data_IF_559301743378
#
_entry.id   IF_559301743378
#
_cell.length_a   1.000
_cell.length_b   1.000
_cell.length_c   1.000
_cell.angle_alpha   90.00
_cell.angle_beta   90.00
_cell.angle_gamma   90.00
#
_symmetry.space_group_name_H-M   'P 1'
#
loop_
_entity.id
_entity.type
_entity.pdbx_description
1 polymer ?
#
# COMPACT_ATOMS: atom_id res chain seq x y z
N UNK A 1 -12.13 -57.17 22.59
CA UNK A 1 -13.05 -56.45 22.07
C UNK A 1 -12.41 -55.46 22.03
N UNK A 2 -11.90 -54.90 21.14
CA UNK A 2 -10.92 -53.43 21.49
C UNK A 2 -11.57 -52.31 20.80
N UNK A 3 -12.11 -51.54 21.23
CA UNK A 3 -12.77 -50.33 21.11
C UNK A 3 -11.39 -49.11 20.49
N UNK A 4 -10.97 -48.86 19.22
CA UNK A 4 -10.02 -48.33 18.57
C UNK A 4 -10.93 -47.00 18.38
N UNK A 5 -11.04 -45.94 19.67
CA UNK A 5 -11.66 -44.38 18.73
C UNK A 5 -10.59 -43.96 18.19
N UNK A 6 -11.02 -43.16 17.29
CA UNK A 6 -10.28 -42.47 16.19
C UNK A 6 -10.61 -41.14 16.93
N UNK A 7 -9.48 -40.51 16.99
CA UNK A 7 -9.38 -38.85 17.60
C UNK A 7 -9.78 -38.12 16.20
N UNK A 8 -10.70 -37.44 15.46
CA UNK A 8 -10.86 -36.62 14.84
C UNK A 8 -10.05 -34.98 15.20
N UNK A 9 -8.94 -34.83 13.97
CA UNK A 9 -8.70 -33.82 14.75
C UNK A 9 -9.18 -32.77 14.15
N UNK A 10 -9.27 -31.78 15.79
CA UNK A 10 -10.04 -30.43 15.81
C UNK A 10 -8.38 -29.19 14.92
N UNK A 11 -8.09 -29.37 14.66
CA UNK A 11 -6.93 -28.57 14.52
C UNK A 11 -7.20 -27.78 13.44
N UNK A 12 -7.78 -28.49 12.15
CA UNK A 12 -8.39 -27.97 10.49
C UNK A 12 -9.42 -27.03 10.85
N UNK A 13 -10.21 -27.20 11.64
CA UNK A 13 -11.51 -25.95 12.25
C UNK A 13 -10.74 -24.80 13.15
N UNK A 14 -9.64 -24.76 13.69
CA UNK A 14 -9.10 -23.47 14.81
C UNK A 14 -8.30 -22.56 13.46
N UNK A 15 -7.61 -23.66 12.40
CA UNK A 15 -6.93 -22.71 11.61
C UNK A 15 -7.83 -21.87 10.82
N UNK A 16 -9.27 -22.51 10.31
CA UNK A 16 -10.42 -22.15 9.54
C UNK A 16 -10.71 -20.23 10.49
N UNK A 17 -10.42 -20.82 11.49
CA UNK A 17 -11.22 -19.61 12.45
C UNK A 17 -10.59 -18.19 12.71
N UNK A 18 -8.88 -18.48 12.89
CA UNK A 18 -7.97 -17.67 13.28
C UNK A 18 -7.58 -17.10 12.05
N UNK A 19 -7.60 -17.74 10.19
CA UNK A 19 -7.69 -17.46 9.20
C UNK A 19 -8.38 -16.21 9.15
N UNK A 20 -9.93 -16.84 9.33
CA UNK A 20 -11.19 -15.82 9.30
C UNK A 20 -11.25 -14.46 10.30
N UNK A 21 -10.47 -14.42 11.11
CA UNK A 21 -10.50 -13.59 12.23
C UNK A 21 -9.81 -12.62 11.93
N UNK A 22 -8.45 -12.87 10.94
CA UNK A 22 -7.50 -12.11 10.86
C UNK A 22 -7.65 -10.93 9.37
N UNK A 23 -9.26 -11.95 8.84
CA UNK A 23 -9.69 -11.10 7.82
C UNK A 23 -10.37 -9.73 7.85
N UNK A 24 -11.43 -10.30 8.82
CA UNK A 24 -12.15 -9.83 9.36
C UNK A 24 -11.36 -8.33 10.56
N UNK A 25 -10.22 -8.35 10.77
CA UNK A 25 -9.54 -7.26 11.28
C UNK A 25 -9.11 -6.50 10.22
N UNK A 26 -8.77 -7.08 9.53
CA UNK A 26 -8.05 -5.84 7.90
C UNK A 26 -9.04 -5.26 7.78
N UNK A 27 -10.17 -5.88 6.75
CA UNK A 27 -11.58 -5.44 6.91
C UNK A 27 -11.84 -4.41 7.78
N UNK A 28 -11.89 -4.11 8.96
CA UNK A 28 -12.29 -3.57 10.17
C UNK A 28 -11.34 -2.48 9.78
N UNK A 29 -10.27 -2.47 9.95
CA UNK A 29 -8.89 -1.38 9.64
C UNK A 29 -9.26 -0.72 8.16
N UNK A 30 -9.70 -1.20 7.62
CA UNK A 30 -9.89 -0.72 5.72
C UNK A 30 -11.47 0.08 6.05
N UNK A 31 -12.19 -0.40 6.64
CA UNK A 31 -13.65 0.88 6.34
C UNK A 31 -13.34 1.57 7.32
N UNK A 32 -12.32 1.67 8.36
CA UNK A 32 -12.53 2.77 8.95
C UNK A 32 -11.54 4.19 8.71
N UNK A 33 -10.98 4.05 7.30
CA UNK A 33 -10.42 5.22 7.07
C UNK A 33 -11.20 5.80 5.79
N UNK A 34 -12.73 6.24 6.22
CA UNK A 34 -13.18 7.80 6.12
C UNK A 34 -12.62 8.62 6.51
N UNK A 35 -11.69 9.39 5.62
CA UNK A 35 -11.59 10.75 5.46
C UNK A 35 -12.31 11.33 6.53
N UNK A 36 -11.39 12.56 7.38
CA UNK A 36 -11.52 13.35 7.84
C UNK A 36 -10.14 14.55 7.22
N UNK A 37 -10.93 15.11 6.45
CA UNK A 37 -9.82 16.48 6.11
C UNK A 37 -9.67 17.58 7.20
N UNK A 38 -8.48 17.59 7.76
CA UNK A 38 -7.66 18.40 8.33
C UNK A 38 -6.89 18.71 7.85
N UNK A 39 -7.09 19.37 6.50
CA UNK A 39 -6.10 20.51 6.06
C UNK A 39 -5.84 21.68 6.93
N UNK A 40 -5.18 22.22 7.18
CA UNK A 40 -3.73 23.48 7.44
C UNK A 40 -4.47 24.50 7.51
N UNK A 41 -5.08 25.06 8.86
CA UNK A 41 -5.44 26.34 8.71
C UNK A 41 -3.98 26.55 9.96
N UNK A 42 -3.47 27.53 9.04
CA UNK A 42 -2.69 28.28 9.44
C UNK A 42 -2.98 29.91 9.35
N UNK A 43 -3.89 30.44 10.03
CA UNK A 43 -3.73 31.96 10.05
C UNK A 43 -2.23 32.59 10.91
N UNK A 44 -2.10 33.05 9.86
CA UNK A 44 -0.73 33.94 10.50
C UNK A 44 -1.41 35.53 9.87
N UNK A 45 -2.00 36.14 10.93
CA UNK A 45 -1.94 37.77 11.49
C UNK A 45 -0.84 38.57 11.42
N UNK A 46 -0.86 39.79 10.94
CA UNK A 46 -0.21 40.44 10.88
C UNK A 46 0.57 41.53 9.10
N UNK A 47 -0.04 42.58 9.18
CA UNK A 47 0.36 43.44 8.29
C UNK A 47 1.46 44.15 7.93
N UNK A 48 1.93 44.80 6.89
CA UNK A 48 2.85 45.45 6.88
C UNK A 48 3.84 45.47 4.70
N UNK A 49 2.63 46.46 4.35
CA UNK A 49 3.47 47.37 3.40
C UNK A 49 4.31 46.68 2.03
N UNK A 50 3.62 47.30 0.76
CA UNK A 50 4.74 47.14 -0.69
C UNK A 50 5.90 46.95 -0.54
N UNK A 51 6.60 46.40 -1.48
CA UNK A 51 7.43 46.49 -2.70
C UNK A 51 7.07 45.54 -3.54
N UNK A 52 6.90 46.33 -4.71
CA UNK A 52 6.42 45.64 -6.21
C UNK A 52 8.11 45.14 -6.78
N UNK A 53 8.31 43.87 -6.54
CA UNK A 53 9.65 42.80 -7.29
C UNK A 53 8.82 42.07 -8.09
N UNK A 54 8.76 42.17 -9.79
CA UNK A 54 8.14 41.10 -10.30
C UNK A 54 8.98 39.79 -10.54
N UNK A 55 8.19 38.98 -9.12
CA UNK A 55 8.42 37.82 -9.16
C UNK A 55 7.77 36.62 -10.61
N UNK A 56 8.25 36.54 -11.48
CA UNK A 56 7.78 35.43 -12.62
C UNK A 56 7.10 34.54 -11.57
N UNK A 57 6.33 34.39 -11.15
CA UNK A 57 5.32 33.19 -10.98
C UNK A 57 5.53 32.05 -12.11
N UNK A 58 6.74 31.25 -11.40
CA UNK A 58 6.50 29.86 -12.27
C UNK A 58 4.91 29.02 -11.52
N UNK A 59 4.24 29.08 -11.88
CA UNK A 59 2.71 28.45 -11.48
C UNK A 59 3.01 27.04 -11.88
N UNK A 60 3.63 26.75 -10.22
CA UNK A 60 3.23 25.25 -10.19
C UNK A 60 1.97 24.93 -10.19
N UNK A 61 2.08 23.94 -11.58
CA UNK A 61 0.56 23.44 -11.58
C UNK A 61 -0.22 22.33 -10.61
N UNK A 62 -0.66 22.73 -10.00
CA UNK A 62 -1.28 21.84 -8.70
C UNK A 62 -1.58 20.42 -9.54
N UNK A 63 -0.94 19.65 -9.21
CA UNK A 63 -0.92 18.00 -9.70
C UNK A 63 -2.31 17.27 -9.74
N UNK A 64 -3.07 16.55 -10.50
CA UNK A 64 -4.59 16.08 -10.37
C UNK A 64 -4.60 15.14 -8.83
N UNK A 65 -5.83 15.05 -8.73
CA UNK A 65 -6.15 14.50 -7.43
C UNK A 65 -6.94 13.53 -7.97
N UNK A 66 -7.68 13.21 -9.36
CA UNK A 66 -8.72 12.92 -9.62
C UNK A 66 -8.09 12.43 -11.05
N UNK A 67 -8.34 10.69 -10.78
CA UNK A 67 -8.43 10.02 -12.22
C UNK A 67 -8.72 10.56 -13.36
N UNK A 68 -8.47 10.21 -14.50
CA UNK A 68 -8.79 10.75 -15.80
C UNK A 68 -9.53 9.49 -16.51
N UNK A 69 -9.30 8.47 -15.95
CA UNK A 69 -9.12 7.62 -16.24
C UNK A 69 -10.31 6.50 -15.34
N UNK A 70 -11.23 5.36 -15.71
CA UNK A 70 -11.67 4.02 -15.28
C UNK A 70 -11.03 3.65 -14.76
N UNK A 71 -11.22 3.01 -13.05
CA UNK A 71 -10.88 1.75 -12.94
C UNK A 71 -11.37 0.63 -13.76
N UNK A 72 -10.51 -0.15 -13.98
CA UNK A 72 -11.03 -2.18 -14.35
C UNK A 72 -11.67 -2.49 -12.81
N UNK A 73 -12.59 -2.59 -13.06
CA UNK A 73 -13.11 -4.00 -12.18
C UNK A 73 -12.74 -5.27 -11.48
N UNK A 74 -12.76 -5.66 -10.76
CA UNK A 74 -11.60 -6.66 -10.10
C UNK A 74 -12.86 -8.00 -10.44
N UNK A 75 -11.95 -9.33 -10.56
CA UNK A 75 -12.12 -10.45 -11.27
C UNK A 75 -13.25 -11.12 -10.29
N UNK A 76 -14.42 -11.72 -10.83
CA UNK A 76 -15.83 -12.49 -9.95
C UNK A 76 -14.81 -13.37 -9.12
N UNK A 77 -15.51 -13.39 -8.29
CA UNK A 77 -14.88 -14.58 -7.35
C UNK A 77 -13.51 -13.63 -6.27
N UNK A 78 -12.88 -12.23 -6.84
CA UNK A 78 -12.04 -11.88 -5.99
C UNK A 78 -12.13 -11.72 -4.27
N UNK A 79 -10.58 -12.24 -3.97
CA UNK A 79 -10.63 -12.60 -2.33
C UNK A 79 -10.76 -11.03 -1.50
N UNK A 80 -10.79 -11.00 -0.18
CA UNK A 80 -11.32 -10.26 0.22
C UNK A 80 -9.88 -9.40 0.54
N UNK A 81 -8.38 -9.88 0.22
CA UNK A 81 -7.20 -8.53 -0.02
C UNK A 81 -7.05 -8.01 -1.33
N UNK A 82 -8.28 -8.49 -1.95
CA UNK A 82 -8.17 -7.95 -3.52
C UNK A 82 -8.67 -6.90 -3.66
N UNK A 83 -9.90 -7.22 -2.92
CA UNK A 83 -11.15 -6.37 -3.15
C UNK A 83 -10.79 -4.96 -1.91
N UNK A 84 -10.26 -5.27 -1.00
CA UNK A 84 -9.64 -4.18 -0.25
C UNK A 84 -8.46 -3.42 -0.97
N UNK A 85 -8.04 -3.21 -2.13
CA UNK A 85 -7.57 -2.75 -2.64
C UNK A 85 -7.98 -1.15 -3.49
N UNK A 86 -7.53 -0.44 -3.21
CA UNK A 86 -8.38 1.05 -3.43
C UNK A 86 -8.43 0.91 -5.57
N UNK A 87 -9.78 1.67 -5.74
CA UNK A 87 -9.73 1.26 -7.56
C UNK A 87 -8.85 2.46 -7.47
N UNK A 88 -8.60 3.46 -6.63
CA UNK A 88 -7.71 4.63 -7.36
C UNK A 88 -7.38 5.41 -5.83
N UNK A 89 -5.88 5.51 -6.16
CA UNK A 89 -5.10 6.52 -5.19
C UNK A 89 -4.94 8.11 -6.24
N UNK A 90 -5.11 8.72 -5.48
CA UNK A 90 -5.16 10.15 -5.99
C UNK A 90 -5.62 10.09 -7.29
N UNK A 91 -4.85 10.53 -8.48
CA UNK A 91 -5.14 10.78 -9.81
C UNK A 91 -5.02 9.03 -10.70
N UNK A 92 -4.46 8.08 -10.11
CA UNK A 92 -4.48 6.79 -10.52
C UNK A 92 -5.14 5.90 -10.13
N UNK A 93 -5.43 5.28 -11.38
CA UNK A 93 -6.39 4.31 -11.25
C UNK A 93 -6.12 2.81 -11.47
N UNK A 94 -6.74 2.06 -10.97
CA UNK A 94 -5.99 0.60 -10.73
C UNK A 94 -6.85 0.24 -12.81
N UNK A 95 -5.75 -0.25 -13.45
CA UNK A 95 -5.48 -0.64 -14.76
C UNK A 95 -6.13 -2.06 -14.92
N UNK A 96 -5.29 -2.88 -13.76
CA UNK A 96 -4.71 -4.13 -14.00
C UNK A 96 -4.53 -4.94 -12.24
N UNK A 97 -5.43 -5.90 -12.38
CA UNK A 97 -5.16 -7.03 -11.13
C UNK A 97 -5.25 -8.49 -11.20
N UNK A 98 -3.70 -8.63 -11.09
CA UNK A 98 -3.48 -10.20 -11.82
C UNK A 98 -2.41 -11.44 -10.41
N UNK A 99 -3.18 -12.66 -10.52
CA UNK A 99 -2.09 -13.19 -9.45
C UNK A 99 -1.11 -13.21 -9.73
N UNK A 100 0.26 -13.23 -8.90
CA UNK A 100 1.47 -13.33 -9.14
C UNK A 100 2.21 -14.51 -7.71
N UNK A 101 3.35 -14.93 -8.52
CA UNK A 101 3.96 -15.41 -7.51
C UNK A 101 5.62 -15.22 -7.74
N UNK A 102 5.69 -14.08 -7.28
CA UNK A 102 6.62 -13.00 -6.84
C UNK A 102 7.52 -13.07 -5.68
N UNK A 103 6.43 -13.55 -4.90
CA UNK A 103 6.92 -13.67 -2.95
C UNK A 103 6.81 -15.66 -2.82
N UNK A 104 6.36 -15.92 -3.61
CA UNK A 104 6.36 -17.76 -3.35
C UNK A 104 7.63 -17.85 -2.26
N UNK A 105 8.83 -18.10 -2.48
CA UNK A 105 9.44 -18.39 -1.67
C UNK A 105 9.68 -17.82 0.05
N UNK A 106 8.75 -16.99 0.55
CA UNK A 106 8.11 -16.84 1.51
C UNK A 106 6.14 -16.97 2.01
N UNK A 107 5.93 -17.95 1.09
CA UNK A 107 4.87 -18.69 1.45
C UNK A 107 3.68 -17.98 2.34
N UNK A 108 3.30 -17.06 0.98
CA UNK A 108 1.86 -15.88 1.23
C UNK A 108 0.84 -17.07 1.09
N UNK A 109 0.35 -16.45 2.12
CA UNK A 109 -1.56 -17.21 1.73
C UNK A 109 -1.91 -16.46 0.25
N UNK A 110 -1.95 -15.37 -0.16
CA UNK A 110 -2.41 -15.18 -1.33
C UNK A 110 -1.62 -13.46 -1.90
N UNK A 111 -1.09 -13.37 -2.86
CA UNK A 111 -0.43 -12.55 -3.47
C UNK A 111 -0.90 -12.09 -4.57
N UNK A 112 -0.92 -10.50 -5.51
CA UNK A 112 -1.57 -10.01 -6.41
C UNK A 112 0.13 -8.87 -6.84
N UNK A 113 -0.31 -8.63 -8.28
CA UNK A 113 0.13 -7.53 -9.01
C UNK A 113 -0.75 -6.70 -9.60
N UNK A 114 -0.98 -5.59 -8.96
CA UNK A 114 -1.71 -4.58 -9.70
C UNK A 114 -1.24 -3.30 -10.66
N UNK A 115 -1.49 -2.74 -11.34
CA UNK A 115 -0.71 -1.56 -12.21
C UNK A 115 -1.88 -0.97 -11.65
N UNK A 116 -1.46 0.95 -11.79
CA UNK A 116 -2.44 1.85 -10.94
C UNK A 116 -1.25 2.84 -12.24
N UNK A 117 -2.74 3.35 -12.82
CA UNK A 117 -2.04 4.48 -14.04
C UNK A 117 -2.89 5.67 -14.29
N UNK A 118 -2.48 6.65 -14.77
CA UNK A 118 -2.87 8.61 -14.72
C UNK A 118 -3.42 8.08 -16.14
N UNK A 119 -3.08 7.19 -16.95
CA UNK A 119 -3.59 7.11 -18.45
C UNK A 119 -1.98 7.91 -19.41
N UNK A 120 -0.99 7.64 -18.59
CA UNK A 120 0.28 7.79 -18.82
C UNK A 120 1.26 6.97 -18.39
N UNK A 121 1.44 6.12 -19.45
CA UNK A 121 2.32 4.60 -19.12
C UNK A 121 3.57 5.17 -18.35
N UNK A 122 4.48 6.03 -18.44
CA UNK A 122 5.72 6.80 -17.94
C UNK A 122 5.77 6.80 -16.40
N UNK A 123 4.22 6.76 -16.22
CA UNK A 123 3.94 7.86 -14.59
C UNK A 123 3.04 6.78 -14.14
N UNK A 124 3.12 4.95 -14.58
CA UNK A 124 2.59 3.84 -14.07
C UNK A 124 3.16 3.55 -12.64
N UNK A 125 2.12 3.34 -11.95
CA UNK A 125 2.81 2.23 -10.31
C UNK A 125 2.53 1.06 -10.28
N UNK A 126 3.57 0.07 -10.35
CA UNK A 126 3.24 -1.50 -9.96
C UNK A 126 3.00 -1.89 -8.33
N UNK A 127 2.33 -2.27 -7.73
CA UNK A 127 2.25 -2.57 -6.95
C UNK A 127 1.81 -4.12 -6.53
N UNK A 128 2.76 -4.79 -6.11
CA UNK A 128 2.78 -5.93 -5.63
C UNK A 128 2.08 -6.01 -4.19
N UNK A 129 1.19 -6.88 -3.90
CA UNK A 129 0.61 -6.89 -2.73
C UNK A 129 1.00 -8.81 -2.12
N UNK A 130 0.76 -8.75 -1.07
CA UNK A 130 0.57 -10.35 -0.30
C UNK A 130 0.06 -10.10 1.60
N UNK A 131 -0.67 -11.50 1.11
CA UNK A 131 -1.01 -11.53 2.92
C UNK A 131 -0.30 -12.90 3.38
N UNK A 132 0.14 -12.67 4.37
CA UNK A 132 0.53 -13.85 5.51
C UNK A 132 -0.62 -14.14 6.61
N UNK A 133 -0.32 -15.15 7.48
CA UNK A 133 -1.23 -16.04 8.34
C UNK A 133 -0.63 -15.49 9.74
N UNK A 134 0.83 -14.56 9.78
CA UNK A 134 0.91 -14.00 10.91
C UNK A 134 1.42 -12.61 10.69
N UNK A 135 1.73 -11.68 11.50
CA UNK A 135 1.96 -10.49 10.96
C UNK A 135 3.98 -10.52 11.27
N UNK A 136 4.71 -11.73 11.87
CA UNK A 136 5.86 -11.54 11.92
C UNK A 136 6.22 -12.56 10.45
N UNK A 137 5.15 -13.39 10.06
CA UNK A 137 6.10 -13.59 8.69
C UNK A 137 5.70 -12.75 7.64
N UNK A 138 4.72 -11.82 7.57
CA UNK A 138 4.95 -10.52 6.71
C UNK A 138 6.15 -9.83 7.36
N UNK A 139 5.88 -9.30 8.79
CA UNK A 139 7.14 -8.74 8.72
C UNK A 139 8.90 -9.45 8.58
N UNK A 140 8.86 -10.42 8.95
CA UNK A 140 10.35 -10.95 7.92
C UNK A 140 10.78 -10.76 6.23
N UNK A 141 9.03 -10.61 5.42
CA UNK A 141 9.19 -10.36 3.86
C UNK A 141 9.23 -8.64 3.77
N UNK A 142 8.87 -8.58 4.98
CA UNK A 142 9.26 -7.04 4.81
C UNK A 142 10.63 -6.31 5.21
N UNK A 143 11.23 -7.27 6.08
CA UNK A 143 12.25 -6.80 6.57
C UNK A 143 13.63 -7.60 5.30
N UNK A 144 12.80 -8.46 4.62
CA UNK A 144 14.06 -8.95 3.45
C UNK A 144 13.89 -7.69 2.27
N UNK A 145 12.82 -7.33 2.07
CA UNK A 145 12.75 -6.85 0.84
C UNK A 145 12.90 -5.10 0.88
N UNK A 146 13.05 -4.36 2.59
CA UNK A 146 13.52 -3.39 2.69
C UNK A 146 14.80 -3.24 3.22
N UNK A 147 15.73 -4.59 3.12
CA UNK A 147 17.06 -4.78 3.77
C UNK A 147 17.86 -4.81 2.18
N UNK A 148 17.23 -5.46 1.10
CA UNK A 148 17.30 -5.11 -0.13
C UNK A 148 17.71 -4.22 -0.97
N UNK A 149 16.92 -3.01 -0.27
CA UNK A 149 16.83 -1.55 -0.84
C UNK A 149 18.15 -0.60 -1.28
N UNK A 150 18.96 -0.31 -1.96
CA UNK A 150 20.39 -0.23 -1.30
C UNK A 150 20.50 1.69 -2.37
N UNK A 151 19.56 2.30 -2.96
CA UNK A 151 19.25 3.37 -3.32
C UNK A 151 19.10 4.46 -2.54
N UNK A 152 18.99 5.24 -2.55
CA UNK A 152 18.80 6.49 -1.88
C UNK A 152 17.73 6.61 -0.84
N UNK A 153 17.78 6.63 -0.21
CA UNK A 153 16.39 6.86 0.84
C UNK A 153 15.40 8.60 0.68
N UNK A 154 14.59 7.87 0.56
CA UNK A 154 13.21 9.22 0.86
C UNK A 154 12.55 9.14 1.66
N UNK A 155 12.07 8.05 2.36
CA UNK A 155 11.17 8.33 3.74
C UNK A 155 11.16 6.97 4.53
N UNK A 156 11.45 7.11 5.49
CA UNK A 156 10.91 5.62 6.26
C UNK A 156 10.44 5.98 7.74
N UNK A 157 9.62 4.94 8.06
CA UNK A 157 8.71 5.59 9.42
C UNK A 157 8.04 4.42 10.01
N UNK A 158 6.51 4.48 10.33
CA UNK A 158 5.88 3.79 11.22
C UNK A 158 4.55 3.81 10.59
N UNK A 159 4.00 2.91 9.61
CA UNK A 159 2.81 2.97 9.24
C UNK A 159 1.79 2.57 10.59
N UNK A 160 0.89 3.30 10.53
CA UNK A 160 -0.41 3.23 12.02
C UNK A 160 -1.90 3.63 11.59
N UNK A 161 -2.68 2.91 12.04
CA UNK A 161 -3.99 2.42 12.02
C UNK A 161 -4.35 3.15 13.44
N UNK A 162 -5.39 3.91 13.11
CA UNK A 162 -6.07 4.23 14.16
C UNK A 162 -5.41 4.78 15.82
N UNK A 163 -3.92 5.38 15.05
CA UNK A 163 -2.97 5.93 16.13
C UNK A 163 -1.62 4.46 16.79
N UNK A 164 -2.06 3.67 16.41
CA UNK A 164 -1.45 2.30 17.18
C UNK A 164 -0.45 1.61 15.75
N UNK A 165 1.10 1.46 15.89
CA UNK A 165 1.66 1.03 14.72
C UNK A 165 1.49 -0.02 14.51
N UNK A 166 1.24 -0.31 13.43
CA UNK A 166 0.53 -1.84 13.04
C UNK A 166 1.57 -2.47 11.63
N UNK A 167 2.84 -1.56 11.68
CA UNK A 167 3.82 -2.16 10.52
C UNK A 167 4.99 -0.96 10.42
N UNK A 168 5.64 -0.97 9.49
CA UNK A 168 6.79 -0.39 9.02
C UNK A 168 7.01 0.43 7.84
N UNK A 169 7.35 1.41 7.54
CA UNK A 169 7.37 1.66 5.92
C UNK A 169 8.73 2.09 5.55
N UNK A 170 9.29 1.78 4.32
CA UNK A 170 10.78 2.70 3.37
C UNK A 170 10.60 3.09 2.13
N UNK A 171 10.64 4.05 1.58
CA UNK A 171 10.92 4.06 0.27
C UNK A 171 12.37 4.52 -0.15
N UNK A 172 12.89 4.11 -1.73
CA UNK A 172 14.39 4.66 -1.98
C UNK A 172 14.14 4.65 -3.16
N UNK A 173 15.61 5.17 -3.62
CA UNK A 173 15.56 5.11 -5.31
C UNK A 173 15.77 3.96 -5.61
N UNK A 174 15.59 3.48 -7.22
CA UNK A 174 16.58 2.10 -7.73
C UNK A 174 17.55 2.38 -7.14
N UNK A 175 18.90 1.47 -7.04
CA UNK A 175 19.75 1.59 -7.19
C UNK A 175 20.72 1.82 -8.38
N UNK A 176 20.06 1.44 -9.75
CA UNK A 176 20.66 1.77 -11.31
C UNK A 176 19.99 2.88 -11.89
N UNK A 177 18.80 3.23 -10.78
CA UNK A 177 17.90 4.36 -11.98
C UNK A 177 17.12 5.53 -10.87
N UNK A 178 18.16 6.28 -10.70
CA UNK A 178 17.38 7.37 -9.51
C UNK A 178 16.43 8.39 -9.83
N UNK A 179 15.70 7.95 -10.96
CA UNK A 179 14.85 8.72 -11.81
C UNK A 179 13.64 7.22 -11.62
N UNK A 180 13.51 5.90 -10.97
CA UNK A 180 12.56 5.25 -9.93
C UNK A 180 12.81 5.20 -8.65
N UNK A 181 11.84 4.86 -8.15
CA UNK A 181 11.75 4.48 -6.65
C UNK A 181 10.89 3.27 -6.42
N UNK A 182 11.74 2.32 -5.13
CA UNK A 182 10.73 1.52 -4.64
C UNK A 182 10.11 1.75 -3.12
N UNK A 183 9.22 2.16 -2.80
CA UNK A 183 8.42 2.04 -1.43
C UNK A 183 7.75 0.65 -1.04
N UNK A 184 8.10 0.15 0.19
CA UNK A 184 7.87 -1.38 0.58
C UNK A 184 7.23 -0.78 1.97
N UNK A 185 6.26 -1.31 2.72
CA UNK A 185 5.49 -1.21 3.74
C UNK A 185 4.99 -2.08 3.84
N UNK A 186 4.96 -3.00 5.16
CA UNK A 186 3.81 -3.39 6.05
C UNK A 186 2.68 -2.97 7.22
N UNK A 187 1.66 -3.49 6.33
CA UNK A 187 0.67 -2.99 7.48
C UNK A 187 -0.08 -4.69 8.20
N UNK A 188 -0.02 -4.68 9.43
CA UNK A 188 -0.35 -6.16 10.08
C UNK A 188 0.45 -7.46 9.43
N UNK A 189 -0.41 -8.17 9.00
CA UNK A 189 -0.35 -9.37 7.76
C UNK A 189 -0.42 -9.42 6.46
N UNK A 190 -0.13 -7.72 5.83
CA UNK A 190 0.15 -7.57 4.64
C UNK A 190 1.35 -6.79 4.50
N UNK A 191 2.23 -7.00 2.73
CA UNK A 191 3.07 -6.51 2.38
C UNK A 191 3.04 -6.00 1.13
N UNK A 192 3.50 -4.60 1.10
CA UNK A 192 3.07 -3.99 0.05
C UNK A 192 4.66 -3.92 -0.92
N UNK A 193 4.92 -3.30 -1.67
CA UNK A 193 6.04 -3.05 -2.66
C UNK A 193 5.65 -2.39 -3.63
N UNK A 194 5.28 -0.97 -4.12
CA UNK A 194 5.08 -0.24 -4.95
C UNK A 194 6.41 -0.03 -5.87
N UNK A 195 6.65 0.03 -7.41
CA UNK A 195 7.77 0.21 -7.81
C UNK A 195 7.44 1.43 -9.09
N UNK A 196 7.98 2.23 -9.56
CA UNK A 196 7.57 3.24 -10.99
C UNK A 196 8.82 4.03 -11.07
N UNK A 197 8.35 5.74 -11.71
CA UNK A 197 8.88 6.54 -11.82
C UNK A 197 8.62 7.34 -10.20
N UNK A 198 10.10 8.03 -9.52
CA UNK A 198 10.45 8.27 -8.20
C UNK A 198 9.38 9.12 -8.07
N UNK A 199 8.63 10.44 -8.61
CA UNK A 199 7.62 11.02 -8.33
C UNK A 199 6.28 10.23 -8.16
N UNK A 200 6.50 9.21 -9.43
CA UNK A 200 4.62 8.33 -8.52
C UNK A 200 4.59 7.91 -7.68
N UNK A 201 5.90 7.09 -7.69
CA UNK A 201 6.01 6.23 -6.06
C UNK A 201 5.63 7.02 -5.10
N UNK A 202 5.97 8.26 -5.09
CA UNK A 202 6.23 8.68 -3.50
C UNK A 202 4.93 9.52 -3.68
N UNK A 203 4.13 9.94 -4.47
CA UNK A 203 2.99 10.37 -4.56
C UNK A 203 2.17 9.24 -4.07
N UNK A 204 2.29 8.19 -4.64
CA UNK A 204 1.22 6.92 -4.51
C UNK A 204 1.26 6.48 -3.26
N UNK A 205 2.66 6.30 -2.57
CA UNK A 205 2.72 4.92 -0.95
C UNK A 205 2.39 6.45 -0.11
N UNK A 206 2.50 7.64 -0.49
CA UNK A 206 1.73 8.52 1.11
C UNK A 206 0.57 8.55 0.96
N UNK A 207 -0.38 8.59 -0.06
CA UNK A 207 -1.98 8.89 -0.15
C UNK A 207 -2.58 7.04 -0.16
N UNK A 208 -2.14 5.98 -0.18
CA UNK A 208 -1.99 4.82 -0.34
C UNK A 208 -3.02 4.42 0.96
N UNK A 209 -4.16 4.23 1.27
CA UNK A 209 -5.58 3.83 1.81
C UNK A 209 -4.76 2.70 3.38
N UNK A 210 -3.60 2.20 3.10
CA UNK A 210 -3.06 1.58 4.30
C UNK A 210 -2.06 1.61 5.28
#
# INVERSE_FOLDING_TARGET
>A
MSNTQTASSSHGKLIAVVVAAALVVILALLSAFVWPGWAMNKTVDGGGSATQSQQQSSKTEKEPTTPSIDAVALPDGASELLKAMPDTVLNYARTKADSTNAWDAASPLEQYTLTYSTGDEAKDVTLTVAQWSTADSAKNQYDALSGALTGQELGSGSVKVSGNATGSYVAKTDANDEKKAIAVWQNDTVVFQATGSKESVQRFYQQFPL
#
